data_IF_921188219062
#
_entry.id   IF_921188219062
#
_cell.length_a   1.000
_cell.length_b   1.000
_cell.length_c   1.000
_cell.angle_alpha   90.00
_cell.angle_beta   90.00
_cell.angle_gamma   90.00
#
_symmetry.space_group_name_H-M   'P 1'
#
loop_
_entity.id
_entity.type
_entity.pdbx_description
1 polymer ?
#
# COMPACT_ATOMS: atom_id res chain seq x y z
N UNK A 1 17.54 32.25 -4.11
CA UNK A 1 17.35 31.24 -3.57
C UNK A 1 17.63 30.34 -5.10
N UNK A 2 18.29 29.83 -5.69
CA UNK A 2 17.96 28.53 -6.73
C UNK A 2 17.18 27.98 -6.70
N UNK A 3 15.91 27.51 -7.16
CA UNK A 3 14.96 26.57 -6.93
C UNK A 3 15.10 25.31 -6.85
N UNK A 4 15.16 24.81 -5.96
CA UNK A 4 15.68 23.17 -5.32
C UNK A 4 14.74 22.26 -6.62
N UNK A 5 15.81 21.61 -7.33
CA UNK A 5 15.20 20.95 -9.28
C UNK A 5 14.46 20.19 -8.70
N UNK A 6 13.42 20.47 -9.32
CA UNK A 6 11.81 19.63 -8.81
C UNK A 6 12.54 18.53 -9.32
N UNK A 7 12.40 17.66 -8.08
CA UNK A 7 12.86 15.64 -8.21
C UNK A 7 12.08 15.67 -9.01
N UNK A 8 12.86 15.55 -10.58
CA UNK A 8 12.23 14.94 -11.67
C UNK A 8 12.06 13.93 -11.18
N UNK A 9 11.29 12.92 -10.94
CA UNK A 9 10.16 11.76 -10.35
C UNK A 9 10.95 10.60 -11.48
N UNK A 10 11.99 9.96 -11.39
CA UNK A 10 12.44 9.03 -11.91
C UNK A 10 11.24 7.76 -12.08
N UNK A 11 11.04 7.50 -13.26
CA UNK A 11 10.18 6.46 -14.09
C UNK A 11 10.28 5.30 -13.83
N UNK A 12 9.64 4.09 -13.90
CA UNK A 12 9.55 3.04 -13.58
C UNK A 12 11.06 2.54 -14.74
N UNK A 13 11.44 1.39 -14.35
CA UNK A 13 12.90 0.85 -14.99
C UNK A 13 12.37 0.50 -16.58
N UNK A 14 12.72 0.43 -17.47
CA UNK A 14 12.42 0.25 -19.02
C UNK A 14 12.48 -1.25 -19.23
N UNK A 15 13.38 -2.04 -18.17
CA UNK A 15 13.00 -3.42 -17.69
C UNK A 15 11.92 -3.80 -16.92
N UNK A 16 11.59 -2.91 -16.24
CA UNK A 16 10.36 -3.46 -15.39
C UNK A 16 8.83 -3.53 -16.77
N UNK A 17 9.35 -2.34 -17.71
CA UNK A 17 8.05 -2.18 -18.59
C UNK A 17 7.98 -3.16 -19.29
N UNK A 18 9.39 -4.17 -20.00
CA UNK A 18 9.65 -5.23 -20.78
C UNK A 18 8.97 -6.29 -20.16
N UNK A 19 9.69 -6.52 -18.96
CA UNK A 19 9.09 -7.80 -18.12
C UNK A 19 7.66 -7.49 -17.96
N UNK A 20 6.98 -6.73 -17.70
CA UNK A 20 5.30 -7.06 -17.79
C UNK A 20 4.85 -6.84 -19.30
N UNK A 21 5.56 -6.55 -20.16
CA UNK A 21 4.49 -6.87 -21.46
C UNK A 21 4.62 -8.07 -21.64
N UNK A 22 5.91 -8.33 -21.66
CA UNK A 22 6.33 -9.90 -21.53
C UNK A 22 5.27 -11.07 -20.92
N UNK A 23 5.20 -10.35 -19.21
CA UNK A 23 4.28 -11.54 -18.70
C UNK A 23 2.86 -11.42 -18.92
N UNK A 24 2.32 -10.13 -19.61
CA UNK A 24 0.82 -10.22 -20.02
C UNK A 24 0.65 -11.12 -21.09
N UNK A 25 1.66 -10.88 -22.17
CA UNK A 25 1.49 -11.49 -23.74
C UNK A 25 1.50 -13.15 -23.56
N UNK A 26 2.61 -13.81 -22.80
CA UNK A 26 2.30 -15.25 -22.07
C UNK A 26 0.93 -15.50 -21.36
N UNK A 27 1.06 -14.56 -20.53
CA UNK A 27 -0.45 -15.22 -19.68
C UNK A 27 -1.98 -14.78 -21.15
N UNK A 28 -1.95 -14.08 -22.11
CA UNK A 28 -2.89 -13.46 -22.82
C UNK A 28 -2.52 -15.15 -23.38
N UNK A 29 -1.41 -15.46 -23.82
CA UNK A 29 -1.33 -16.69 -24.81
C UNK A 29 -2.02 -17.38 -24.24
N UNK A 30 -1.36 -18.13 -22.92
CA UNK A 30 -2.15 -18.91 -22.31
C UNK A 30 -3.79 -19.16 -22.03
N UNK A 31 -4.49 -17.50 -22.37
CA UNK A 31 -5.83 -17.42 -21.81
C UNK A 31 -6.42 -17.87 -23.55
N UNK A 32 -5.50 -17.53 -24.33
CA UNK A 32 -5.93 -17.39 -25.81
C UNK A 32 -5.97 -19.22 -26.40
N UNK A 33 -4.72 -19.88 -26.30
CA UNK A 33 -4.63 -21.33 -26.34
C UNK A 33 -6.38 -21.86 -25.40
N UNK A 34 -6.33 -22.01 -24.64
CA UNK A 34 -7.61 -22.52 -23.64
C UNK A 34 -8.86 -21.92 -24.01
N UNK A 35 -8.63 -20.81 -24.33
CA UNK A 35 -10.32 -20.21 -24.82
C UNK A 35 -10.91 -20.19 -26.19
N UNK A 36 -10.00 -19.87 -26.85
CA UNK A 36 -10.29 -19.97 -28.43
C UNK A 36 -9.82 -21.50 -28.89
N UNK A 37 -9.28 -22.56 -28.22
CA UNK A 37 -9.12 -23.94 -28.94
C UNK A 37 -7.81 -23.97 -29.56
N UNK A 38 -6.94 -22.91 -29.74
CA UNK A 38 -5.93 -22.57 -31.25
C UNK A 38 -5.43 -23.62 -30.95
N UNK A 39 -5.89 -24.84 -32.19
CA UNK A 39 -5.22 -25.88 -32.54
C UNK A 39 -3.74 -25.34 -33.29
N UNK A 40 -2.68 -25.44 -33.35
CA UNK A 40 -1.68 -25.12 -33.77
C UNK A 40 -1.82 -26.23 -35.13
N UNK A 41 -2.51 -25.80 -36.40
CA UNK A 41 -2.50 -26.83 -38.02
C UNK A 41 -1.25 -27.31 -37.68
N UNK A 42 -0.85 -28.18 -37.75
CA UNK A 42 0.43 -29.44 -37.85
C UNK A 42 1.62 -28.34 -39.14
N UNK A 43 0.58 -28.82 -40.07
CA UNK A 43 1.16 -28.31 -41.65
C UNK A 43 1.96 -26.56 -41.51
N UNK A 44 1.00 -25.92 -40.68
CA UNK A 44 1.69 -24.42 -40.81
C UNK A 44 3.10 -24.36 -40.31
N UNK A 45 3.36 -24.82 -39.07
CA UNK A 45 4.53 -25.31 -38.66
C UNK A 45 5.51 -25.90 -38.94
N UNK A 46 5.24 -27.37 -39.87
CA UNK A 46 5.51 -27.78 -40.42
C UNK A 46 6.91 -27.71 -41.96
N UNK A 47 5.72 -26.48 -42.26
CA UNK A 47 6.38 -25.73 -43.26
C UNK A 47 7.17 -24.75 -42.93
N UNK A 48 7.64 -24.30 -41.54
CA UNK A 48 8.52 -23.40 -41.46
C UNK A 48 9.43 -24.12 -40.28
N UNK A 49 9.79 -25.64 -40.39
CA UNK A 49 10.85 -26.42 -40.24
C UNK A 49 10.50 -26.55 -38.05
N UNK A 50 9.25 -26.51 -37.76
CA UNK A 50 9.18 -26.56 -36.58
C UNK A 50 7.87 -27.42 -36.26
N UNK A 51 8.55 -28.75 -35.54
CA UNK A 51 8.08 -29.81 -34.98
C UNK A 51 7.69 -29.70 -33.88
N UNK A 52 6.28 -29.68 -33.44
CA UNK A 52 5.75 -29.35 -31.78
C UNK A 52 5.58 -31.44 -31.89
N UNK A 53 6.42 -31.71 -30.91
CA UNK A 53 6.17 -33.35 -30.91
C UNK A 53 5.20 -33.62 -30.12
N UNK A 54 4.55 -33.01 -29.08
CA UNK A 54 3.50 -32.83 -28.00
C UNK A 54 3.13 -31.43 -28.03
N UNK A 55 1.31 -31.31 -28.57
CA UNK A 55 0.72 -30.25 -28.74
C UNK A 55 0.47 -30.10 -27.69
N UNK A 56 -0.07 -30.80 -26.44
CA UNK A 56 -0.19 -30.79 -25.16
C UNK A 56 0.59 -30.37 -24.09
N UNK A 57 2.00 -30.44 -24.33
CA UNK A 57 3.05 -29.16 -23.88
C UNK A 57 3.34 -27.79 -24.01
N UNK A 58 2.51 -27.46 -24.45
CA UNK A 58 2.35 -25.68 -24.91
C UNK A 58 1.93 -25.42 -23.78
N UNK A 59 0.98 -25.69 -22.97
CA UNK A 59 0.51 -25.06 -21.78
C UNK A 59 1.23 -25.10 -21.15
N UNK A 60 1.67 -25.89 -20.60
CA UNK A 60 3.66 -26.45 -19.39
C UNK A 60 4.35 -25.29 -19.69
N UNK A 61 4.49 -25.49 -20.97
CA UNK A 61 5.76 -24.03 -21.43
C UNK A 61 5.00 -22.77 -21.45
N UNK A 62 3.85 -22.41 -21.49
CA UNK A 62 2.85 -21.02 -21.30
C UNK A 62 3.37 -20.81 -19.69
N UNK A 63 3.10 -21.65 -19.26
CA UNK A 63 3.08 -21.44 -17.40
C UNK A 63 4.33 -21.22 -16.87
N UNK A 64 5.45 -22.14 -17.27
CA UNK A 64 6.74 -22.13 -17.09
C UNK A 64 7.27 -20.97 -17.37
N UNK A 65 6.88 -19.99 -18.50
CA UNK A 65 7.13 -18.72 -18.82
C UNK A 65 6.23 -17.63 -18.04
N UNK A 66 5.21 -18.00 -17.55
CA UNK A 66 4.01 -17.01 -16.77
C UNK A 66 5.11 -16.62 -15.55
N UNK A 67 5.73 -18.35 -14.90
CA UNK A 67 6.33 -18.33 -13.28
C UNK A 67 7.44 -17.67 -13.63
N UNK A 68 8.81 -17.38 -14.77
CA UNK A 68 9.73 -16.83 -14.76
C UNK A 68 9.68 -15.10 -15.26
N UNK A 69 8.32 -15.00 -16.06
CA UNK A 69 8.07 -13.77 -15.84
C UNK A 69 7.62 -12.98 -14.39
N UNK A 70 6.80 -13.53 -13.69
CA UNK A 70 6.32 -13.41 -12.64
C UNK A 70 7.38 -13.09 -11.73
N UNK A 71 8.66 -14.01 -11.66
CA UNK A 71 9.50 -13.30 -10.98
C UNK A 71 10.57 -12.46 -11.10
N UNK A 72 10.35 -12.27 -13.12
CA UNK A 72 11.42 -10.96 -13.12
C UNK A 72 10.79 -9.88 -13.11
N UNK A 73 9.09 -10.02 -12.84
CA UNK A 73 8.48 -8.59 -12.63
C UNK A 73 8.59 -7.91 -11.32
N UNK A 74 8.26 -9.05 -10.58
CA UNK A 74 8.29 -8.93 -9.09
C UNK A 74 10.12 -7.98 -8.52
N UNK A 75 10.79 -8.60 -8.95
CA UNK A 75 12.08 -8.61 -8.66
C UNK A 75 12.28 -7.03 -9.26
N UNK A 76 11.73 -6.39 -10.85
CA UNK A 76 12.50 -5.33 -11.34
C UNK A 76 11.76 -4.32 -10.44
N UNK A 77 9.93 -4.49 -10.21
CA UNK A 77 9.18 -4.19 -8.99
C UNK A 77 10.24 -3.80 -7.85
N UNK A 78 10.59 -4.50 -7.37
CA UNK A 78 11.21 -4.39 -5.98
C UNK A 78 12.67 -3.84 -6.22
N UNK A 79 13.22 -3.64 -7.61
CA UNK A 79 14.82 -2.40 -7.49
C UNK A 79 13.95 -1.16 -7.83
N UNK A 80 12.76 -0.80 -8.19
CA UNK A 80 12.82 0.51 -8.27
C UNK A 80 12.32 1.70 -6.85
N UNK A 81 12.36 2.83 -7.07
CA UNK A 81 12.11 3.61 -5.24
C UNK A 81 10.69 3.21 -4.86
N UNK A 82 11.31 3.13 -3.53
CA UNK A 82 9.71 3.30 -2.66
C UNK A 82 8.81 4.04 -2.99
N UNK A 83 9.13 5.22 -3.16
CA UNK A 83 8.26 5.93 -3.70
C UNK A 83 7.45 6.26 -5.54
N UNK A 84 8.23 5.65 -5.62
CA UNK A 84 7.55 5.19 -7.79
C UNK A 84 6.74 4.12 -7.34
N UNK A 85 7.40 3.04 -6.17
CA UNK A 85 6.30 1.81 -6.33
C UNK A 85 4.96 1.94 -5.22
N UNK A 86 4.83 3.45 -4.56
CA UNK A 86 4.04 3.62 -3.56
C UNK A 86 2.55 3.96 -4.75
N UNK A 87 3.20 4.52 -6.05
CA UNK A 87 1.88 5.93 -6.93
C UNK A 87 0.83 4.48 -7.34
N UNK A 88 -0.25 4.59 -7.12
CA UNK A 88 -1.60 3.73 -7.26
C UNK A 88 -1.37 3.39 -8.57
N UNK A 89 -0.85 4.15 -9.68
CA UNK A 89 -1.03 3.66 -11.20
C UNK A 89 0.02 2.57 -10.99
N UNK A 90 1.19 2.77 -10.30
CA UNK A 90 2.40 1.62 -10.37
C UNK A 90 1.52 0.35 -9.89
N UNK A 91 1.14 0.43 -8.65
CA UNK A 91 0.56 -0.61 -8.03
C UNK A 91 -1.12 -1.29 -8.67
N UNK A 92 -1.56 -0.38 -9.18
CA UNK A 92 -2.43 -0.76 -10.45
C UNK A 92 -1.96 -1.58 -10.84
N UNK A 93 -0.64 -1.20 -12.08
CA UNK A 93 -0.13 -1.82 -13.28
C UNK A 93 0.07 -3.10 -12.44
N UNK A 94 0.74 -3.37 -11.70
CA UNK A 94 1.42 -4.54 -10.73
C UNK A 94 0.52 -5.33 -10.43
N UNK A 95 -0.86 -4.85 -9.99
CA UNK A 95 -1.59 -5.89 -9.86
C UNK A 95 -2.48 -6.38 -10.67
N UNK A 96 -2.60 -5.92 -11.49
CA UNK A 96 -3.67 -6.62 -12.79
C UNK A 96 -2.58 -7.40 -13.74
N UNK A 97 -1.32 -6.84 -13.76
CA UNK A 97 -0.36 -8.12 -14.46
C UNK A 97 -0.68 -9.40 -13.42
N UNK A 98 -0.39 -9.61 -12.54
CA UNK A 98 -0.94 -10.61 -11.36
C UNK A 98 -2.13 -11.25 -11.56
N UNK A 99 -2.80 -10.61 -11.47
CA UNK A 99 -4.35 -10.96 -11.81
C UNK A 99 -4.66 -11.50 -13.07
N UNK A 100 -4.45 -11.33 -14.04
CA UNK A 100 -4.52 -12.08 -15.46
C UNK A 100 -3.49 -13.00 -15.62
N UNK A 101 -2.13 -13.16 -15.12
CA UNK A 101 -1.72 -14.16 -15.25
C UNK A 101 -2.43 -15.41 -14.42
N UNK A 102 -2.59 -15.12 -13.05
CA UNK A 102 -2.99 -15.82 -12.05
C UNK A 102 -4.58 -16.69 -12.15
N UNK A 103 -5.12 -15.25 -13.43
CA UNK A 103 -6.51 -15.86 -14.10
C UNK A 103 -6.43 -17.15 -15.36
N UNK A 104 -5.39 -16.62 -15.73
CA UNK A 104 -4.78 -17.66 -17.52
C UNK A 104 -4.30 -18.90 -16.31
N UNK A 105 -4.03 -19.12 -15.05
CA UNK A 105 -3.39 -19.99 -14.85
C UNK A 105 -4.65 -20.85 -14.20
N UNK A 106 -5.34 -20.06 -13.81
CA UNK A 106 -6.65 -20.92 -12.69
C UNK A 106 -7.82 -21.40 -14.35
N UNK A 107 -8.24 -20.36 -14.95
CA UNK A 107 -8.79 -20.97 -15.98
C UNK A 107 -8.28 -22.80 -16.44
N UNK A 108 -6.71 -22.65 -17.24
CA UNK A 108 -6.01 -23.73 -17.26
C UNK A 108 -6.62 -24.60 -16.58
N UNK A 109 -5.87 -24.98 -15.30
CA UNK A 109 -6.44 -25.65 -14.31
C UNK A 109 -7.66 -26.24 -13.71
N UNK A 110 -8.48 -25.04 -14.28
CA UNK A 110 -9.95 -25.48 -13.77
C UNK A 110 -10.36 -26.23 -15.03
N UNK A 111 -10.05 -25.62 -16.57
CA UNK A 111 -10.80 -26.78 -17.82
C UNK A 111 -10.34 -28.69 -17.85
N UNK A 112 -8.73 -28.26 -16.93
CA UNK A 112 -8.01 -29.63 -16.71
C UNK A 112 -8.80 -30.33 -15.48
N UNK A 113 -9.31 -29.99 -14.88
CA UNK A 113 -9.78 -30.85 -13.51
C UNK A 113 -11.21 -30.87 -13.50
N UNK A 114 -12.42 -30.01 -14.99
CA UNK A 114 -13.57 -30.34 -15.02
C UNK A 114 -13.32 -31.38 -16.60
N UNK A 115 -12.51 -31.48 -17.05
CA UNK A 115 -12.22 -32.23 -18.51
C UNK A 115 -13.07 -31.59 -19.14
N UNK A 116 -13.10 -30.29 -19.14
CA UNK A 116 -14.26 -29.63 -20.15
C UNK A 116 -13.14 -28.61 -21.13
N UNK A 117 -13.50 -28.50 -22.14
CA UNK A 117 -12.93 -26.64 -23.04
C UNK A 117 -14.26 -26.41 -23.12
N UNK A 118 -13.51 -24.85 -22.37
CA UNK A 118 -14.47 -23.86 -22.39
C UNK A 118 -15.38 -23.41 -24.19
N UNK A 119 -14.27 -23.53 -24.65
CA UNK A 119 -14.81 -23.42 -25.83
C UNK A 119 -15.57 -24.41 -26.71
N UNK A 120 -15.61 -25.46 -26.27
CA UNK A 120 -16.94 -26.48 -26.75
C UNK A 120 -17.95 -26.06 -25.70
N UNK A 121 -17.95 -25.71 -25.09
CA UNK A 121 -19.28 -25.24 -23.78
C UNK A 121 -19.51 -23.82 -24.37
N UNK A 122 -18.82 -22.60 -24.66
CA UNK A 122 -19.42 -21.42 -25.15
C UNK A 122 -20.17 -21.88 -26.72
N UNK A 123 -19.80 -22.73 -27.52
CA UNK A 123 -20.85 -23.16 -28.20
C UNK A 123 -22.09 -23.27 -28.53
N UNK A 124 -22.33 -24.48 -27.39
CA UNK A 124 -23.54 -24.87 -26.43
C UNK A 124 -24.45 -23.79 -25.64
N UNK A 125 -23.67 -22.57 -25.38
CA UNK A 125 -23.78 -21.75 -24.59
C UNK A 125 -24.44 -20.07 -25.11
N UNK A 126 -23.71 -20.31 -26.37
CA UNK A 126 -24.18 -18.76 -26.94
C UNK A 126 -25.42 -19.14 -27.47
N UNK A 127 -25.96 -20.24 -27.46
CA UNK A 127 -27.37 -20.65 -27.88
C UNK A 127 -28.58 -20.47 -26.72
N UNK A 128 -28.05 -20.35 -24.90
CA UNK A 128 -29.10 -20.27 -24.35
C UNK A 128 -28.46 -19.68 -23.55
N UNK A 129 -27.60 -19.44 -22.83
CA UNK A 129 -26.70 -17.64 -21.87
C UNK A 129 -26.60 -17.10 -22.36
N UNK A 130 -26.94 -15.77 -22.07
CA UNK A 130 -26.69 -14.62 -22.18
C UNK A 130 -25.56 -14.17 -22.15
N UNK A 131 -24.90 -13.84 -22.87
CA UNK A 131 -23.20 -13.01 -23.00
C UNK A 131 -23.16 -12.42 -21.80
N UNK A 132 -24.24 -11.36 -21.33
CA UNK A 132 -24.34 -10.38 -20.88
C UNK A 132 -23.93 -10.96 -19.58
N UNK A 133 -24.05 -12.12 -18.92
CA UNK A 133 -24.51 -12.99 -17.54
C UNK A 133 -23.09 -13.15 -17.26
N UNK A 134 -22.47 -13.44 -18.34
CA UNK A 134 -20.48 -14.02 -18.11
C UNK A 134 -20.04 -12.58 -18.50
N UNK A 135 -19.78 -12.11 -19.34
CA UNK A 135 -19.61 -10.49 -18.55
C UNK A 135 -19.68 -9.56 -17.12
N UNK A 136 -21.21 -9.88 -16.46
CA UNK A 136 -21.15 -9.42 -15.33
C UNK A 136 -20.84 -9.65 -14.41
N UNK A 137 -20.56 -11.37 -14.57
CA UNK A 137 -20.10 -12.27 -13.81
C UNK A 137 -18.23 -11.35 -13.51
N UNK A 138 -18.15 -11.62 -14.68
CA UNK A 138 -16.02 -11.40 -14.61
C UNK A 138 -16.27 -9.50 -14.34
N UNK A 139 -16.88 -8.86 -14.73
CA UNK A 139 -16.96 -7.40 -14.44
C UNK A 139 -17.15 -7.36 -12.66
N UNK A 140 -18.06 -8.10 -12.00
CA UNK A 140 -18.36 -7.68 -10.38
C UNK A 140 -17.08 -8.23 -9.95
N UNK A 141 -16.35 -9.61 -10.20
CA UNK A 141 -15.59 -9.73 -9.52
C UNK A 141 -14.03 -9.07 -9.51
N UNK A 142 -13.73 -8.04 -10.86
CA UNK A 142 -13.14 -6.55 -11.22
C UNK A 142 -13.57 -5.74 -10.22
N UNK A 143 -14.42 -5.04 -10.32
CA UNK A 143 -15.05 -4.55 -9.57
C UNK A 143 -14.55 -4.79 -7.78
N UNK A 144 -15.09 -5.63 -7.36
CA UNK A 144 -15.05 -6.20 -6.35
C UNK A 144 -13.28 -5.87 -5.91
N UNK A 145 -12.48 -6.12 -6.61
CA UNK A 145 -11.52 -6.44 -6.45
C UNK A 145 -10.40 -4.91 -6.37
N UNK A 146 -11.01 -4.30 -7.04
CA UNK A 146 -10.38 -3.27 -7.30
C UNK A 146 -11.02 -1.95 -5.72
N UNK A 147 -12.13 -2.52 -5.97
CA UNK A 147 -12.44 -1.72 -4.32
C UNK A 147 -12.19 -1.96 -3.01
N UNK A 148 -11.68 -3.19 -3.32
CA UNK A 148 -10.77 -4.08 -2.07
C UNK A 148 -9.57 -3.35 -1.99
N UNK A 149 -8.93 -3.79 -3.03
CA UNK A 149 -7.60 -2.65 -3.24
C UNK A 149 -7.94 -1.45 -2.96
N UNK A 150 -8.33 -0.34 -3.00
CA UNK A 150 -8.78 1.02 -2.79
C UNK A 150 -8.87 0.85 -1.65
N UNK A 151 -10.05 0.47 -0.46
CA UNK A 151 -10.42 0.32 0.92
C UNK A 151 -8.45 -0.22 2.13
N UNK A 152 -8.20 -1.18 1.47
CA UNK A 152 -6.68 -1.21 2.05
C UNK A 152 -5.78 0.13 1.73
N UNK A 153 -5.61 0.40 0.78
CA UNK A 153 -4.59 1.56 0.37
C UNK A 153 -5.15 2.72 1.04
N UNK A 154 -6.11 2.92 1.28
CA UNK A 154 -7.15 4.11 2.36
C UNK A 154 -7.23 3.86 4.23
N UNK A 155 -7.39 3.18 3.99
CA UNK A 155 -7.18 2.54 5.41
C UNK A 155 -6.02 2.92 6.10
N UNK A 156 -4.87 2.89 5.07
CA UNK A 156 -3.22 3.20 5.59
C UNK A 156 -3.37 5.01 5.37
N UNK A 157 -4.13 5.81 5.60
CA UNK A 157 -4.21 7.14 5.32
C UNK A 157 -5.64 7.83 6.08
N UNK A 158 -6.25 6.83 7.15
CA UNK A 158 -6.91 7.08 8.29
C UNK A 158 -7.86 7.73 8.19
N UNK A 159 -8.49 7.72 6.38
CA UNK A 159 -9.70 8.38 6.78
C UNK A 159 -11.01 7.21 6.56
N UNK A 160 -12.07 7.91 7.42
CA UNK A 160 -13.35 6.76 8.09
C UNK A 160 -14.27 7.29 7.20
N UNK A 161 -14.40 7.84 6.54
CA UNK A 161 -15.74 8.04 5.66
C UNK A 161 -15.81 7.19 4.68
N UNK A 162 -14.34 7.13 3.64
CA UNK A 162 -14.30 6.79 2.41
C UNK A 162 -14.25 5.14 2.82
N UNK A 163 -14.16 4.45 4.05
CA UNK A 163 -14.45 3.10 4.28
C UNK A 163 -15.42 2.14 4.77
N UNK A 164 -16.49 3.00 4.71
CA UNK A 164 -18.00 3.14 4.77
C UNK A 164 -18.87 2.92 3.90
N UNK A 165 -18.05 4.03 2.70
CA UNK A 165 -18.81 3.77 1.28
C UNK A 165 -18.66 2.60 0.32
N UNK A 166 -16.76 1.78 0.62
CA UNK A 166 -16.43 0.86 -0.15
C UNK A 166 -16.68 -0.76 0.73
N UNK A 167 -16.96 -0.43 1.94
CA UNK A 167 -17.64 -1.33 2.68
C UNK A 167 -19.38 -1.66 2.14
N UNK A 168 -19.68 -0.58 2.13
CA UNK A 168 -21.01 -0.49 1.55
C UNK A 168 -21.30 -0.74 0.04
N UNK A 169 -20.39 -0.45 -0.52
CA UNK A 169 -19.86 -0.96 -2.10
C UNK A 169 -19.80 -2.38 -2.31
N UNK A 170 -19.19 -2.78 -1.38
CA UNK A 170 -18.94 -4.33 -1.36
C UNK A 170 -19.59 -5.30 -0.77
N UNK A 171 -20.94 -4.65 0.02
CA UNK A 171 -22.11 -5.51 0.59
C UNK A 171 -23.09 -5.28 -0.54
N UNK A 172 -23.19 -4.11 -1.01
CA UNK A 172 -23.84 -4.21 -2.23
C UNK A 172 -23.92 -5.00 -3.32
N UNK A 173 -22.50 -5.16 -3.89
CA UNK A 173 -22.20 -5.91 -4.52
C UNK A 173 -22.40 -7.53 -4.49
N UNK A 174 -22.29 -7.82 -3.40
CA UNK A 174 -22.66 -9.44 -2.62
C UNK A 174 -24.33 -9.19 -2.56
N UNK A 175 -24.99 -8.04 -2.37
CA UNK A 175 -26.42 -8.25 -2.16
C UNK A 175 -27.08 -8.63 -3.43
N UNK A 176 -26.79 -7.57 -5.02
CA UNK A 176 -26.92 -7.83 -5.86
C UNK A 176 -26.25 -9.23 -6.26
N UNK A 177 -25.23 -9.78 -6.10
CA UNK A 177 -25.02 -11.10 -6.22
C UNK A 177 -25.60 -11.92 -5.69
N UNK A 178 -26.28 -11.98 -4.28
CA UNK A 178 -27.21 -13.09 -3.60
C UNK A 178 -28.86 -13.19 -4.25
N UNK A 179 -29.05 -11.81 -4.85
CA UNK A 179 -30.20 -11.30 -5.18
C UNK A 179 -30.51 -12.47 -6.18
N UNK A 180 -29.19 -11.72 -7.54
CA UNK A 180 -28.70 -12.64 -8.55
C UNK A 180 -29.19 -14.49 -8.73
N UNK A 181 -28.71 -14.79 -7.26
CA UNK A 181 -28.41 -16.41 -7.05
C UNK A 181 -30.08 -16.84 -6.48
N UNK A 182 -30.55 -16.30 -5.92
CA UNK A 182 -32.04 -16.23 -5.39
C UNK A 182 -33.38 -16.31 -7.09
N UNK A 183 -33.01 -15.51 -7.49
CA UNK A 183 -33.61 -15.55 -9.08
C UNK A 183 -33.67 -16.65 -10.12
N UNK A 184 -32.49 -17.13 -10.08
CA UNK A 184 -32.09 -17.45 -11.60
C UNK A 184 -32.18 -19.48 -11.14
N UNK A 185 -31.79 -19.47 -9.87
CA UNK A 185 -31.94 -21.03 -9.39
C UNK A 185 -30.73 -21.70 -9.62
N UNK A 186 -30.41 -22.74 -8.51
CA UNK A 186 -28.97 -23.50 -8.37
C UNK A 186 -28.59 -23.82 -9.82
N UNK A 187 -27.89 -23.56 -10.76
CA UNK A 187 -27.08 -24.47 -11.63
C UNK A 187 -25.92 -24.82 -11.59
N UNK A 188 -25.38 -25.73 -11.91
CA UNK A 188 -23.59 -26.34 -11.41
C UNK A 188 -23.30 -25.38 -11.79
N UNK A 189 -22.67 -24.63 -13.06
CA UNK A 189 -21.84 -24.22 -13.20
C UNK A 189 -21.99 -22.15 -12.67
N UNK A 190 -22.79 -22.81 -11.81
CA UNK A 190 -22.64 -21.04 -11.17
C UNK A 190 -21.61 -21.38 -9.35
N UNK A 191 -22.35 -22.69 -8.83
CA UNK A 191 -21.56 -23.09 -7.80
C UNK A 191 -19.89 -22.75 -7.89
N UNK A 192 -19.44 -23.33 -9.12
CA UNK A 192 -18.29 -23.40 -9.68
C UNK A 192 -17.46 -22.31 -9.81
N UNK A 193 -18.22 -20.79 -10.49
CA UNK A 193 -17.88 -19.40 -10.71
C UNK A 193 -18.02 -19.05 -9.02
N UNK A 194 -18.81 -19.13 -8.46
CA UNK A 194 -18.37 -19.07 -6.80
C UNK A 194 -16.83 -19.11 -6.28
N UNK A 195 -16.78 -20.91 -6.29
CA UNK A 195 -15.84 -21.39 -5.90
C UNK A 195 -14.47 -20.69 -6.54
N UNK A 196 -14.73 -20.47 -8.10
CA UNK A 196 -13.35 -19.68 -8.55
C UNK A 196 -13.29 -18.10 -7.81
N UNK A 197 -14.10 -17.45 -8.19
CA UNK A 197 -14.19 -16.08 -7.43
C UNK A 197 -13.77 -16.13 -6.00
N UNK A 198 -14.04 -16.83 -5.05
CA UNK A 198 -13.69 -17.09 -3.88
C UNK A 198 -12.07 -17.27 -3.76
N UNK A 199 -11.50 -18.43 -4.59
CA UNK A 199 -10.10 -19.06 -4.94
C UNK A 199 -9.38 -17.71 -4.96
N UNK A 200 -9.89 -16.66 -6.42
CA UNK A 200 -9.01 -15.86 -6.68
C UNK A 200 -9.02 -14.77 -5.68
N UNK A 201 -9.85 -14.10 -5.14
CA UNK A 201 -10.00 -13.06 -4.10
C UNK A 201 -8.95 -13.92 -2.60
N UNK A 202 -9.32 -14.88 -2.38
CA UNK A 202 -8.29 -14.97 -1.26
C UNK A 202 -7.10 -15.32 -1.18
N UNK A 203 -6.42 -15.62 -3.07
CA UNK A 203 -5.51 -15.45 -3.62
C UNK A 203 -4.67 -14.26 -3.46
N UNK A 204 -5.40 -13.12 -3.95
CA UNK A 204 -4.87 -11.97 -3.63
C UNK A 204 -4.54 -11.38 -2.48
N UNK A 205 -5.63 -11.56 -1.50
CA UNK A 205 -5.65 -11.13 -0.46
C UNK A 205 -4.18 -12.06 0.53
N UNK A 206 -4.06 -12.67 0.00
CA UNK A 206 -2.96 -13.98 0.52
C UNK A 206 -1.59 -13.03 0.15
N UNK A 207 -1.13 -12.83 -1.18
CA UNK A 207 -0.11 -12.73 -2.01
C UNK A 207 -0.05 -10.81 -1.42
N UNK A 208 -0.90 -10.03 -1.07
CA UNK A 208 -0.80 -8.88 -0.02
C UNK A 208 -0.49 -9.10 1.00
N UNK A 209 -1.21 -9.99 1.61
CA UNK A 209 -0.17 -10.00 2.80
C UNK A 209 0.75 -10.37 3.21
N UNK A 210 0.96 -11.32 2.41
CA UNK A 210 2.81 -12.02 1.96
C UNK A 210 3.81 -10.92 2.10
N UNK A 211 3.55 -9.77 0.55
CA UNK A 211 4.06 -8.61 0.59
C UNK A 211 4.01 -7.78 1.61
N UNK A 212 2.67 -7.30 2.53
CA UNK A 212 3.10 -6.73 3.84
C UNK A 212 3.69 -6.97 4.88
N UNK A 213 4.02 -7.82 5.33
CA UNK A 213 4.91 -8.45 5.51
C UNK A 213 6.52 -8.85 5.88
N UNK A 214 6.64 -9.24 4.14
CA UNK A 214 7.90 -9.19 3.64
C UNK A 214 8.51 -7.59 3.49
N UNK A 215 7.82 -6.79 3.23
CA UNK A 215 8.18 -5.30 2.90
C UNK A 215 8.23 -4.80 4.79
N UNK A 216 7.36 -5.04 5.82
CA UNK A 216 7.67 -5.02 7.21
C UNK A 216 9.17 -5.98 7.59
N UNK A 217 9.51 -7.04 6.93
CA UNK A 217 10.60 -7.78 7.75
C UNK A 217 11.53 -7.30 6.54
N UNK A 218 11.76 -6.80 5.24
CA UNK A 218 12.68 -5.61 5.04
C UNK A 218 12.87 -4.42 5.07
N UNK A 219 11.80 -4.09 5.59
CA UNK A 219 12.40 -2.58 6.84
C UNK A 219 13.07 -3.31 8.24
N UNK A 220 12.62 -4.36 9.01
CA UNK A 220 13.44 -4.81 9.94
C UNK A 220 15.01 -5.25 9.88
N UNK A 221 15.27 -5.85 8.50
CA UNK A 221 16.23 -6.78 8.26
C UNK A 221 17.19 -6.04 6.82
N UNK A 222 17.07 -4.62 7.14
CA UNK A 222 18.06 -4.03 6.31
C UNK A 222 18.97 -3.31 7.40
N UNK A 223 20.07 -3.56 8.22
CA UNK A 223 20.73 -2.95 8.78
C UNK A 223 22.02 -2.97 8.21
N UNK A 224 22.57 -3.88 7.26
CA UNK A 224 24.12 -3.51 6.96
C UNK A 224 24.13 -3.09 5.64
N UNK A 225 23.46 -2.00 4.79
CA UNK A 225 23.52 -1.28 4.50
C UNK A 225 23.91 0.08 4.46
N UNK A 226 23.69 0.43 6.43
CA UNK A 226 23.75 1.42 6.90
C UNK A 226 24.85 1.88 7.53
N UNK A 227 26.09 0.56 7.15
CA UNK A 227 27.00 0.87 8.07
C UNK A 227 28.45 2.08 7.71
N UNK A 228 27.97 2.39 6.26
CA UNK A 228 29.01 3.36 5.70
C UNK A 228 27.89 4.42 6.18
N UNK A 229 26.40 4.79 6.62
CA UNK A 229 25.40 6.02 6.26
C UNK A 229 25.36 5.93 8.21
N UNK A 230 25.80 4.75 9.03
CA UNK A 230 25.39 5.08 10.16
C UNK A 230 26.10 6.48 10.53
N UNK A 231 27.32 7.14 10.51
CA UNK A 231 27.49 8.37 11.31
C UNK A 231 26.68 9.65 10.62
N UNK A 232 26.65 9.62 9.04
CA UNK A 232 25.55 10.25 8.54
C UNK A 232 24.25 10.29 9.52
N UNK A 233 23.74 9.15 9.53
CA UNK A 233 22.53 8.96 10.29
C UNK A 233 22.51 9.45 11.79
N UNK A 234 23.41 8.97 12.54
CA UNK A 234 24.17 9.45 13.87
C UNK A 234 23.73 10.77 13.76
N UNK A 235 24.71 11.74 13.09
CA UNK A 235 24.67 13.33 13.22
C UNK A 235 23.79 13.76 12.98
N UNK A 236 22.51 13.18 11.74
CA UNK A 236 21.19 13.41 11.63
C UNK A 236 20.34 13.66 12.81
N UNK A 237 20.69 12.47 13.65
CA UNK A 237 19.78 12.10 15.12
C UNK A 237 19.98 12.77 16.09
N UNK A 238 21.66 13.69 16.09
CA UNK A 238 21.96 14.65 16.85
C UNK A 238 21.17 15.87 16.82
N UNK A 239 21.57 16.28 15.40
CA UNK A 239 20.93 17.43 15.39
C UNK A 239 19.54 17.55 15.57
N UNK A 240 18.84 16.67 15.18
CA UNK A 240 17.15 16.53 15.82
C UNK A 240 17.13 16.55 17.25
N UNK A 241 17.67 15.84 17.86
CA UNK A 241 18.24 16.04 19.13
C UNK A 241 18.37 17.16 19.86
N UNK A 242 19.56 17.70 19.15
CA UNK A 242 19.73 18.88 19.78
C UNK A 242 18.72 20.35 19.13
N UNK A 243 17.86 20.27 18.43
CA UNK A 243 17.20 21.15 18.24
C UNK A 243 16.21 21.26 19.02
N UNK A 244 15.31 19.35 19.12
CA UNK A 244 14.39 19.38 20.32
C UNK A 244 14.72 20.14 21.71
N UNK A 245 15.78 20.07 22.36
CA UNK A 245 16.57 19.89 23.43
C UNK A 245 16.99 21.98 23.02
N UNK A 246 16.81 22.38 22.25
CA UNK A 246 17.34 23.89 22.27
C UNK A 246 15.66 24.24 22.37
N UNK A 247 14.94 23.84 21.67
CA UNK A 247 13.69 24.54 21.78
C UNK A 247 12.50 24.18 23.25
N UNK A 248 12.93 23.15 23.67
CA UNK A 248 12.54 23.39 24.97
C UNK A 248 12.87 23.88 25.95
N UNK A 249 14.28 23.77 26.05
CA UNK A 249 15.04 25.51 26.98
C UNK A 249 14.53 26.38 26.49
N UNK A 250 14.48 26.78 24.98
CA UNK A 250 13.67 28.09 24.85
C UNK A 250 12.67 28.49 25.45
N UNK A 251 12.09 27.33 25.25
CA UNK A 251 10.12 27.69 25.95
C UNK A 251 10.58 27.98 27.65
N UNK A 252 11.14 27.04 28.05
CA UNK A 252 11.40 26.91 29.27
C UNK A 252 12.23 28.81 29.85
N UNK A 253 12.76 29.08 29.75
CA UNK A 253 13.46 30.30 29.85
C UNK A 253 12.83 31.24 29.29
N UNK A 254 12.32 31.34 28.35
CA UNK A 254 11.23 32.72 28.18
C UNK A 254 9.47 32.54 28.62
N UNK A 255 9.26 31.05 29.21
CA UNK A 255 7.95 31.07 29.58
C UNK A 255 7.26 31.13 28.49
N UNK A 256 7.29 30.88 27.10
CA UNK A 256 6.62 31.07 26.09
C UNK A 256 6.94 30.13 24.96
N UNK A 257 5.90 29.75 24.70
CA UNK A 257 6.13 28.97 23.21
C UNK A 257 6.07 29.41 21.93
N UNK A 258 6.32 30.05 21.09
CA UNK A 258 6.17 30.62 19.98
C UNK A 258 5.59 29.60 18.73
N UNK A 259 4.73 29.96 18.03
CA UNK A 259 4.19 29.00 17.38
C UNK A 259 4.86 28.70 15.98
N UNK A 260 5.37 29.78 15.24
CA UNK A 260 6.75 29.71 14.30
C UNK A 260 7.38 28.26 14.96
N UNK A 261 8.30 29.01 15.95
CA UNK A 261 9.27 28.11 16.57
C UNK A 261 8.77 26.29 16.47
N UNK A 262 7.50 26.23 16.95
CA UNK A 262 7.08 24.74 17.14
C UNK A 262 6.70 24.28 15.77
N UNK A 263 6.00 25.10 14.80
CA UNK A 263 6.13 24.88 13.20
C UNK A 263 7.34 24.58 12.76
N UNK A 264 8.63 25.51 12.62
CA UNK A 264 9.74 25.08 12.48
C UNK A 264 10.47 23.67 12.82
N UNK A 265 10.42 23.54 14.45
CA UNK A 265 10.90 22.03 14.59
C UNK A 265 9.89 21.51 14.06
N UNK A 266 8.86 21.33 14.03
CA UNK A 266 7.77 20.28 12.72
C UNK A 266 8.26 20.20 11.63
N UNK A 267 8.68 21.09 10.55
CA UNK A 267 9.60 21.08 9.72
C UNK A 267 10.33 20.64 9.15
N UNK A 268 11.24 20.68 10.80
CA UNK A 268 13.05 20.10 10.57
C UNK A 268 12.65 19.05 10.78
N UNK A 269 11.91 18.39 11.71
CA UNK A 269 11.93 16.94 11.93
C UNK A 269 10.83 16.19 11.23
N UNK A 270 10.53 16.42 10.72
CA UNK A 270 9.50 16.50 9.33
C UNK A 270 10.05 14.37 8.92
N UNK A 271 10.68 14.09 9.26
CA UNK A 271 11.17 12.81 8.49
C UNK A 271 11.55 11.89 9.96
N UNK A 272 11.42 12.53 10.98
CA UNK A 272 12.03 11.55 12.23
C UNK A 272 11.55 10.47 12.23
N UNK A 273 10.57 9.84 11.82
CA UNK A 273 9.95 8.43 11.43
C UNK A 273 10.54 7.76 10.90
N UNK A 274 11.74 7.94 9.97
CA UNK A 274 12.65 7.54 9.27
C UNK A 274 13.98 7.50 10.18
N UNK A 275 14.30 7.90 11.28
CA UNK A 275 15.33 8.10 11.90
C UNK A 275 15.49 7.64 13.08
N UNK A 276 14.03 7.70 14.15
CA UNK A 276 13.84 7.26 15.26
C UNK A 276 12.36 6.33 15.14
N UNK A 277 12.31 5.85 16.43
CA UNK A 277 11.06 4.79 16.86
C UNK A 277 10.23 5.59 16.62
N UNK A 278 8.94 4.93 17.14
CA UNK A 278 7.25 5.62 16.98
C UNK A 278 7.26 6.28 18.11
N UNK A 279 7.94 5.84 19.43
CA UNK A 279 8.12 6.62 20.98
C UNK A 279 8.30 8.42 20.47
N UNK A 280 9.47 8.44 19.55
CA UNK A 280 9.88 9.74 19.36
C UNK A 280 8.97 10.57 18.43
N UNK A 281 8.08 10.02 17.76
CA UNK A 281 7.38 10.93 16.46
C UNK A 281 6.37 11.02 17.14
N UNK A 282 5.24 10.20 18.13
CA UNK A 282 4.59 10.41 18.84
C UNK A 282 4.97 12.05 20.39
N UNK A 283 6.68 11.75 20.73
CA UNK A 283 6.71 12.32 21.77
C UNK A 283 6.68 14.18 20.83
N UNK A 284 7.27 14.33 19.64
CA UNK A 284 7.31 15.20 18.50
C UNK A 284 5.96 15.82 18.45
N UNK A 285 4.86 15.03 18.18
CA UNK A 285 3.77 15.39 18.28
C UNK A 285 3.22 16.02 19.13
N UNK A 286 3.25 15.38 20.76
CA UNK A 286 2.91 15.93 21.64
C UNK A 286 3.37 17.25 21.95
N UNK A 287 4.73 17.58 21.85
CA UNK A 287 5.55 18.61 22.07
C UNK A 287 5.23 19.64 21.14
N UNK A 288 4.51 19.32 19.54
CA UNK A 288 3.97 20.39 18.77
C UNK A 288 2.79 20.69 19.79
N UNK A 289 1.47 19.54 20.12
CA UNK A 289 0.07 19.89 20.79
C UNK A 289 0.39 21.13 22.03
N UNK A 290 1.32 20.35 22.81
CA UNK A 290 1.77 21.56 24.28
C UNK A 290 2.02 22.49 24.09
N UNK A 291 2.82 22.93 22.92
CA UNK A 291 3.25 24.35 22.09
C UNK A 291 2.14 25.05 21.69
N UNK A 292 1.43 24.70 20.90
CA UNK A 292 0.15 25.34 20.37
C UNK A 292 -0.96 25.91 21.88
N UNK A 293 -1.51 24.93 22.89
CA UNK A 293 -1.72 24.92 23.89
C UNK A 293 -0.99 25.98 24.93
N UNK A 294 0.21 26.30 24.82
CA UNK A 294 0.56 27.17 25.59
C UNK A 294 0.86 28.44 25.13
N UNK A 295 0.53 28.75 23.94
CA UNK A 295 0.80 29.72 23.19
C UNK A 295 -0.42 30.77 23.61
N UNK A 296 -1.84 29.42 23.41
CA UNK A 296 -3.34 30.00 23.38
C UNK A 296 -3.64 30.57 24.82
N UNK A 297 -3.10 29.73 26.05
CA UNK A 297 -3.14 30.05 27.62
C UNK A 297 -2.41 31.59 27.45
N UNK A 298 -0.66 31.53 26.66
CA UNK A 298 -0.16 32.81 27.29
C UNK A 298 -1.00 34.17 26.76
N UNK A 299 -1.60 33.96 25.50
CA UNK A 299 -2.45 35.16 24.96
C UNK A 299 -3.93 35.30 26.37
N UNK A 300 -4.29 34.59 26.27
CA UNK A 300 -5.36 34.68 27.50
C UNK A 300 -4.86 34.84 28.61
N UNK A 301 -3.40 34.57 29.36
CA UNK A 301 -2.96 35.01 30.85
C UNK A 301 -2.54 36.67 30.08
N UNK A 302 -2.13 37.42 29.05
CA UNK A 302 -1.99 38.46 28.86
C UNK A 302 -2.85 39.56 28.51
N UNK A 303 -3.96 38.79 28.40
CA UNK A 303 -5.19 39.72 28.20
C UNK A 303 -6.18 40.06 29.39
N UNK A 304 -5.48 39.57 30.87
CA UNK A 304 -6.27 39.46 32.07
C UNK A 304 -5.06 40.61 32.44
N UNK A 305 -6.30 42.17 33.00
CA UNK A 305 -5.94 43.19 33.53
C UNK A 305 -5.46 42.86 35.27
N UNK A 306 -5.10 43.62 35.69
CA UNK A 306 -4.85 43.46 37.23
C UNK A 306 -6.24 43.15 37.87
N UNK A 307 -6.91 43.69 37.38
CA UNK A 307 -8.85 44.00 38.49
C UNK A 307 -9.27 42.90 37.37
N UNK A 308 -9.18 41.59 36.56
CA UNK A 308 -9.76 40.03 36.47
C UNK A 308 -9.99 39.80 37.87
N UNK A 309 -11.51 39.52 37.90
CA UNK A 309 -12.18 38.46 38.75
C UNK A 309 -11.11 36.77 38.79
N UNK A 310 -11.19 37.04 40.26
CA UNK A 310 -10.02 35.45 40.74
C UNK A 310 -10.74 34.18 39.72
N UNK A 311 -12.20 33.87 39.51
CA UNK A 311 -12.40 32.69 39.41
C UNK A 311 -12.17 32.68 37.69
N UNK A 312 -12.28 33.91 36.78
CA UNK A 312 -11.36 34.00 35.70
C UNK A 312 -9.90 33.79 35.59
N UNK A 313 -9.50 34.70 36.62
CA UNK A 313 -7.67 34.28 36.57
C UNK A 313 -7.44 32.98 36.56
N UNK A 314 -7.78 32.59 37.66
CA UNK A 314 -7.39 31.01 38.63
C UNK A 314 -7.29 29.79 37.47
N UNK A 315 -8.32 29.68 36.92
CA UNK A 315 -8.16 27.79 35.63
C UNK A 315 -7.20 28.63 35.03
N UNK A 316 -7.00 30.14 34.31
CA UNK A 316 -6.24 29.89 33.25
C UNK A 316 -4.09 29.72 33.71
N UNK A 317 -4.32 30.19 35.37
CA UNK A 317 -3.26 30.49 35.65
C UNK A 317 -3.06 29.12 36.00
N UNK A 318 -3.79 27.98 36.18
CA UNK A 318 -3.70 26.72 36.55
C UNK A 318 -3.15 26.07 35.54
N UNK A 319 -3.56 26.29 34.51
CA UNK A 319 -3.64 25.71 33.14
C UNK A 319 -2.13 26.29 32.42
N UNK A 320 -1.55 27.33 32.45
CA UNK A 320 -0.37 27.76 32.74
C UNK A 320 0.77 27.37 33.34
N UNK A 321 0.67 26.94 34.34
CA UNK A 321 1.29 25.64 35.67
C UNK A 321 1.25 24.75 35.41
N UNK A 322 -0.09 23.92 34.68
CA UNK A 322 0.43 22.74 34.39
C UNK A 322 1.23 22.65 33.03
N UNK A 323 0.86 23.26 31.73
CA UNK A 323 2.16 23.52 30.70
C UNK A 323 3.32 23.42 30.90
N UNK A 324 3.51 24.37 31.60
CA UNK A 324 4.75 24.89 32.06
C UNK A 324 5.75 23.76 32.58
N UNK A 325 4.96 23.02 33.62
CA UNK A 325 5.45 21.51 33.99
C UNK A 325 5.85 20.55 33.73
N UNK A 326 4.80 20.47 32.42
CA UNK A 326 5.07 19.35 31.34
C UNK A 326 5.89 19.68 30.68
N UNK A 327 6.57 21.00 29.98
CA UNK A 327 7.78 21.24 29.84
C UNK A 327 8.90 21.04 30.48
N UNK A 328 9.05 21.72 31.66
CA UNK A 328 9.89 21.19 32.42
C UNK A 328 9.88 19.97 32.81
N UNK A 329 9.14 18.80 32.74
CA UNK A 329 9.38 17.00 32.34
C UNK A 329 9.78 16.91 31.06
N UNK A 330 9.30 17.65 30.09
CA UNK A 330 9.86 16.83 28.55
C UNK A 330 11.56 16.79 28.66
N UNK A 331 11.28 17.95 29.00
CA UNK A 331 13.41 17.97 28.76
C UNK A 331 14.10 16.61 29.46
N UNK A 332 13.61 16.18 30.29
CA UNK A 332 14.29 15.00 30.96
C UNK A 332 13.98 13.31 30.04
N UNK A 333 12.66 14.11 29.63
CA UNK A 333 11.75 12.99 29.38
C UNK A 333 12.54 12.91 27.62
N UNK A 334 12.96 13.75 27.43
CA UNK A 334 13.80 14.08 25.62
C UNK A 334 14.87 13.31 25.73
N UNK A 335 15.73 13.59 26.70
CA UNK A 335 17.03 12.89 26.86
C UNK A 335 16.88 11.53 27.10
N UNK A 336 15.80 10.69 28.26
CA UNK A 336 15.58 9.66 28.01
C UNK A 336 15.40 8.94 26.71
N UNK A 337 14.33 9.71 26.29
CA UNK A 337 14.10 8.52 24.73
C UNK A 337 14.68 8.82 23.96
N UNK A 338 15.31 10.41 23.80
CA UNK A 338 16.85 10.21 22.38
C UNK A 338 17.94 9.12 22.85
N UNK A 339 18.02 8.82 24.15
CA UNK A 339 19.46 8.18 24.66
C UNK A 339 19.53 7.25 23.66
N UNK A 340 18.33 6.00 23.45
CA UNK A 340 18.97 4.64 22.61
C UNK A 340 19.15 5.22 21.34
N UNK A 341 19.02 6.21 20.33
CA UNK A 341 19.13 6.61 19.44
C UNK A 341 20.42 7.32 19.42
N UNK A 342 21.06 8.07 20.23
CA UNK A 342 21.77 8.94 20.43
C UNK A 342 23.43 8.44 20.59
N UNK A 343 23.52 7.68 21.69
CA UNK A 343 24.46 6.83 22.23
C UNK A 343 24.96 6.26 20.64
N UNK A 344 26.22 6.68 20.66
CA UNK A 344 27.00 5.72 19.41
C UNK A 344 27.02 4.28 19.88
N UNK A 345 26.95 3.06 19.41
CA UNK A 345 27.38 1.56 19.88
C UNK A 345 28.52 1.58 19.96
N UNK A 346 29.54 1.75 20.99
CA UNK A 346 31.05 0.98 21.26
C UNK A 346 31.12 -0.04 20.54
#
# INVERSE_FOLDING_TARGET
>A
MPESPSRAMSPLSENYHKARRQYALFSGLLIAWEFVGLRLHHDSLRSKGIDILSPQAVPFALIALILYFFYRIVMEWLRNDESTRERALSMTDFAVSHFLALGAIGVFIYQRMAAIQIADNIRLWVGQVNVGDVFAGIFGVLVVSIVSMSYMSFKRRGGVVLDNFLVGLSLATIITFVFSFVINGIDTGWAISVAFGGILAATVTMVYLVLGKLRKWMKRKRPSLYLADNEKVHAIRMEYYDRVLAYINNVRANGRADYQSAMELLRQTKHADVYFGEDIVDFLNELYQYSIEFEKVNRQWSQLTVSSPEDVAAPIKNKWMQITGWFDKSHDEAKKRFAPYVKLVD
#
